data_IF_284370835567
#
_entry.id   IF_284370835567
#
_cell.length_a   1.000
_cell.length_b   1.000
_cell.length_c   1.000
_cell.angle_alpha   90.00
_cell.angle_beta   90.00
_cell.angle_gamma   90.00
#
_symmetry.space_group_name_H-M   'P 1'
#
loop_
_entity.id
_entity.type
_entity.pdbx_description
1 polymer ?
#
# COMPACT_ATOMS: atom_id res chain seq x y z
N UNK A 1 -25.31 -29.00 2.15
CA UNK A 1 -24.51 -29.56 3.11
C UNK A 1 -23.01 -29.04 3.34
N UNK A 2 -22.46 -28.78 4.23
CA UNK A 2 -21.10 -28.33 3.88
C UNK A 2 -20.00 -29.86 3.44
N UNK A 3 -18.70 -29.92 2.90
CA UNK A 3 -17.79 -30.79 3.00
C UNK A 3 -16.97 -30.55 4.20
N UNK A 4 -16.81 -31.31 5.09
CA UNK A 4 -15.90 -31.33 6.26
C UNK A 4 -14.45 -31.75 5.94
N UNK A 5 -14.11 -32.51 5.26
CA UNK A 5 -12.73 -32.90 5.56
C UNK A 5 -11.62 -32.82 4.69
N UNK A 6 -12.11 -32.02 3.70
CA UNK A 6 -10.56 -31.06 3.09
C UNK A 6 -10.65 -29.52 3.11
N UNK A 7 -12.13 -28.86 3.60
CA UNK A 7 -11.89 -26.78 3.75
C UNK A 7 -11.32 -26.56 4.63
N UNK A 8 -11.35 -25.77 4.53
CA UNK A 8 -10.37 -25.03 6.10
C UNK A 8 -11.40 -25.03 6.86
N UNK A 9 -11.45 -25.33 8.62
CA UNK A 9 -11.56 -24.85 9.87
C UNK A 9 -12.71 -23.53 9.54
N UNK A 10 -13.85 -23.29 9.65
CA UNK A 10 -14.67 -22.16 9.91
C UNK A 10 -14.08 -21.29 10.79
N UNK A 11 -14.12 -20.48 10.51
CA UNK A 11 -13.45 -19.02 11.22
C UNK A 11 -14.38 -17.63 11.65
N UNK A 12 -15.22 -17.94 12.80
CA UNK A 12 -16.10 -16.72 13.09
C UNK A 12 -16.15 -15.95 13.14
N UNK A 13 -14.63 -15.46 13.40
CA UNK A 13 -14.24 -13.70 12.91
C UNK A 13 -14.10 -13.63 10.91
N UNK A 14 -14.42 -14.13 10.55
CA UNK A 14 -14.36 -14.39 9.18
C UNK A 14 -16.06 -13.96 8.51
N UNK A 15 -17.10 -15.21 9.24
CA UNK A 15 -18.06 -14.89 9.10
C UNK A 15 -18.96 -13.72 10.05
N UNK A 16 -18.63 -13.18 10.55
CA UNK A 16 -18.82 -12.17 11.58
C UNK A 16 -18.07 -11.07 10.78
N UNK A 17 -17.21 -10.91 9.84
CA UNK A 17 -17.47 -9.33 8.81
C UNK A 17 -17.76 -9.41 7.63
N UNK A 18 -18.09 -10.99 7.03
CA UNK A 18 -19.42 -10.84 6.12
C UNK A 18 -20.58 -10.19 6.32
N UNK A 19 -20.66 -10.83 7.57
CA UNK A 19 -22.57 -10.59 8.19
C UNK A 19 -22.24 -8.99 8.50
N UNK A 20 -20.86 -8.47 9.35
CA UNK A 20 -21.27 -6.98 9.50
C UNK A 20 -21.11 -5.71 7.94
N UNK A 21 -20.60 -6.53 7.00
CA UNK A 21 -20.49 -5.62 5.86
C UNK A 21 -20.65 -5.99 4.81
N UNK A 22 -21.86 -6.79 4.47
CA UNK A 22 -22.80 -7.02 3.96
C UNK A 22 -23.40 -6.43 2.58
N UNK A 23 -22.73 -7.08 1.25
CA UNK A 23 -23.61 -6.06 0.01
C UNK A 23 -23.41 -7.44 -0.50
N UNK A 24 -25.04 -7.35 -1.30
CA UNK A 24 -25.43 -8.09 -1.95
C UNK A 24 -24.55 -8.32 -3.47
N UNK A 25 -23.97 -7.43 -3.96
CA UNK A 25 -23.36 -7.69 -4.88
C UNK A 25 -21.76 -8.25 -4.49
N UNK A 26 -21.45 -8.29 -3.38
CA UNK A 26 -20.11 -8.77 -2.94
C UNK A 26 -20.20 -9.67 -2.35
N UNK A 27 -21.74 -10.19 -2.24
CA UNK A 27 -21.58 -11.99 -1.90
C UNK A 27 -20.85 -13.11 -2.42
N UNK A 28 -20.98 -12.60 -3.84
CA UNK A 28 -20.60 -13.80 -4.58
C UNK A 28 -21.76 -15.27 -4.34
N UNK A 29 -21.25 -16.06 -5.62
CA UNK A 29 -21.98 -17.39 -6.11
C UNK A 29 -20.75 -18.28 -4.61
N UNK A 30 -21.71 -19.15 -4.23
CA UNK A 30 -21.36 -20.55 -3.73
C UNK A 30 -20.98 -21.69 -4.49
N UNK A 31 -19.87 -22.00 -4.64
CA UNK A 31 -19.61 -23.42 -5.45
C UNK A 31 -19.98 -24.81 -5.00
N UNK A 32 -20.93 -25.25 -5.79
CA UNK A 32 -21.67 -26.42 -5.09
C UNK A 32 -21.46 -27.54 -6.28
N UNK A 33 -21.60 -28.56 -5.10
CA UNK A 33 -21.63 -29.78 -6.26
C UNK A 33 -22.77 -30.37 -5.86
N UNK A 34 -23.59 -31.08 -7.20
CA UNK A 34 -24.58 -31.96 -7.06
C UNK A 34 -24.23 -33.80 -7.53
N UNK A 35 -24.64 -34.17 -6.34
CA UNK A 35 -24.28 -35.87 -6.51
C UNK A 35 -25.20 -36.54 -5.46
N UNK A 36 -25.78 -37.61 -6.07
CA UNK A 36 -26.18 -38.54 -5.24
C UNK A 36 -27.85 -37.67 -4.40
N UNK A 37 -28.14 -37.11 -5.31
CA UNK A 37 -29.39 -36.15 -5.15
C UNK A 37 -29.48 -34.79 -3.82
N UNK A 38 -28.27 -34.76 -3.90
CA UNK A 38 -27.56 -33.43 -2.70
C UNK A 38 -26.60 -32.82 -3.31
N UNK A 39 -26.89 -31.56 -3.11
CA UNK A 39 -26.38 -30.69 -3.16
C UNK A 39 -25.29 -30.39 -1.56
N UNK A 40 -23.68 -30.15 -2.07
CA UNK A 40 -22.53 -29.71 -1.24
C UNK A 40 -21.83 -28.66 -1.50
N UNK A 41 -21.77 -27.89 -0.73
CA UNK A 41 -20.86 -26.62 -0.63
C UNK A 41 -19.49 -26.88 -0.38
N UNK A 42 -18.68 -26.86 -1.85
CA UNK A 42 -17.40 -27.61 -1.43
C UNK A 42 -16.45 -25.77 -1.64
N UNK A 43 -17.02 -24.87 -1.89
CA UNK A 43 -16.56 -23.28 -1.82
C UNK A 43 -17.34 -22.28 -1.83
N UNK A 44 -17.21 -21.46 -0.43
CA UNK A 44 -17.74 -20.96 0.43
C UNK A 44 -18.69 -20.75 1.82
N UNK A 45 -18.42 -21.95 2.39
CA UNK A 45 -18.63 -22.04 3.47
C UNK A 45 -18.87 -20.93 4.51
N UNK A 46 -18.14 -19.95 4.80
CA UNK A 46 -18.01 -18.77 5.39
C UNK A 46 -18.98 -17.90 4.85
N UNK A 47 -19.67 -18.03 3.43
CA UNK A 47 -21.24 -17.18 3.32
C UNK A 47 -21.78 -17.56 3.54
N UNK A 48 -21.72 -19.42 2.92
CA UNK A 48 -23.17 -20.09 3.68
C UNK A 48 -23.51 -19.03 4.73
N UNK A 49 -22.76 -19.79 6.19
CA UNK A 49 -22.67 -19.22 7.44
C UNK A 49 -23.09 -17.94 7.73
N UNK A 50 -22.78 -16.53 6.67
CA UNK A 50 -23.34 -15.63 6.86
C UNK A 50 -24.57 -15.63 6.55
N UNK A 51 -24.81 -16.28 5.37
CA UNK A 51 -26.35 -16.41 5.05
C UNK A 51 -27.28 -16.79 6.21
N UNK A 52 -27.12 -17.72 6.34
CA UNK A 52 -27.86 -18.29 7.96
C UNK A 52 -28.17 -17.28 8.90
N UNK A 53 -27.17 -16.44 9.56
CA UNK A 53 -26.63 -15.65 10.20
C UNK A 53 -27.41 -14.26 10.28
N UNK A 54 -27.75 -13.65 8.79
CA UNK A 54 -28.23 -13.08 7.88
C UNK A 54 -30.16 -13.01 8.08
N UNK A 55 -30.28 -14.44 7.72
CA UNK A 55 -31.37 -15.17 8.35
C UNK A 55 -32.03 -14.71 6.58
N UNK A 56 -31.13 -15.16 5.94
CA UNK A 56 -31.39 -15.73 4.11
C UNK A 56 -32.19 -16.43 4.15
N UNK A 57 -32.99 -16.69 2.99
CA UNK A 57 -33.81 -17.51 2.84
C UNK A 57 -33.27 -18.19 1.46
N UNK A 58 -32.84 -17.38 0.75
CA UNK A 58 -31.74 -18.48 -0.57
C UNK A 58 -30.73 -17.66 -0.68
N UNK A 59 -29.49 -18.65 -1.36
CA UNK A 59 -28.64 -17.87 -2.22
C UNK A 59 -28.26 -18.35 -3.30
N UNK A 60 -27.75 -17.18 -4.17
CA UNK A 60 -26.95 -17.80 -5.19
C UNK A 60 -25.75 -18.61 -5.38
N UNK A 61 -26.03 -19.85 -6.29
CA UNK A 61 -25.07 -20.67 -6.01
C UNK A 61 -24.79 -20.96 -7.92
N UNK A 62 -23.73 -21.65 -8.06
CA UNK A 62 -23.00 -22.32 -9.21
C UNK A 62 -23.14 -23.86 -8.83
N UNK A 63 -23.75 -24.58 -9.60
CA UNK A 63 -24.27 -25.95 -9.64
C UNK A 63 -22.85 -26.68 -10.41
N UNK A 64 -22.82 -27.74 -10.14
CA UNK A 64 -21.24 -28.76 -10.86
C UNK A 64 -22.38 -29.87 -10.79
N UNK A 65 -22.96 -30.66 -11.77
CA UNK A 65 -23.29 -31.99 -12.32
C UNK A 65 -22.13 -33.01 -11.91
N UNK A 66 -22.46 -34.34 -11.42
CA UNK A 66 -21.76 -35.65 -11.32
C UNK A 66 -20.21 -35.48 -11.04
N UNK A 67 -20.12 -34.68 -9.99
CA UNK A 67 -18.73 -34.48 -9.48
C UNK A 67 -18.23 -35.43 -8.79
N UNK A 68 -17.52 -36.05 -9.06
CA UNK A 68 -16.50 -36.96 -7.38
C UNK A 68 -15.82 -36.36 -6.09
N UNK A 69 -15.91 -36.90 -5.41
CA UNK A 69 -15.35 -36.24 -3.71
C UNK A 69 -14.18 -35.78 -4.86
N UNK A 70 -13.21 -36.22 -5.22
CA UNK A 70 -12.14 -36.45 -5.63
C UNK A 70 -11.74 -34.43 -6.64
N UNK A 71 -12.60 -35.02 -7.67
CA UNK A 71 -13.07 -33.37 -8.60
C UNK A 71 -13.39 -32.22 -7.44
N UNK A 72 -14.42 -32.78 -6.27
CA UNK A 72 -14.47 -31.13 -5.35
C UNK A 72 -12.98 -30.92 -4.72
N UNK A 73 -12.36 -31.89 -4.24
CA UNK A 73 -11.05 -31.18 -3.52
C UNK A 73 -9.82 -30.84 -4.57
N UNK A 74 -9.72 -31.24 -5.86
CA UNK A 74 -9.22 -30.20 -7.18
C UNK A 74 -9.56 -29.34 -7.03
N UNK A 75 -10.91 -28.84 -7.74
CA UNK A 75 -11.52 -27.69 -7.84
C UNK A 75 -11.36 -26.74 -6.93
N UNK A 76 -11.71 -27.53 -5.48
CA UNK A 76 -11.31 -26.64 -4.33
C UNK A 76 -9.94 -25.93 -3.78
N UNK A 77 -8.92 -26.89 -4.11
CA UNK A 77 -6.95 -26.77 -4.77
C UNK A 77 -7.32 -25.22 -5.86
N UNK A 78 -8.11 -25.41 -6.77
CA UNK A 78 -7.84 -24.59 -7.85
C UNK A 78 -8.49 -23.44 -7.66
N UNK A 79 -9.18 -22.75 -7.28
CA UNK A 79 -9.93 -21.88 -6.58
C UNK A 79 -9.55 -21.01 -5.76
N UNK A 80 -8.40 -21.89 -4.95
CA UNK A 80 -7.93 -20.93 -3.37
C UNK A 80 -6.32 -21.11 -3.54
N UNK A 81 -5.79 -21.76 -5.29
CA UNK A 81 -4.49 -20.94 -5.26
C UNK A 81 -4.18 -20.43 -6.48
N UNK A 82 -5.22 -20.17 -7.55
CA UNK A 82 -5.26 -19.26 -8.26
C UNK A 82 -5.66 -17.37 -7.67
N UNK A 83 -6.21 -17.13 -6.53
CA UNK A 83 -6.69 -16.56 -6.18
C UNK A 83 -5.74 -15.28 -5.96
N UNK A 84 -5.34 -14.51 -6.95
CA UNK A 84 -4.20 -13.39 -6.38
C UNK A 84 -5.13 -12.27 -5.34
N UNK A 85 -4.55 -11.82 -3.97
CA UNK A 85 -4.81 -11.05 -3.27
C UNK A 85 -4.70 -9.41 -3.92
N UNK A 86 -5.54 -9.05 -3.87
CA UNK A 86 -5.62 -7.62 -4.48
C UNK A 86 -4.54 -6.95 -3.61
N UNK A 87 -3.28 -6.15 -4.59
CA UNK A 87 -2.22 -5.32 -3.79
C UNK A 87 -2.98 -3.97 -3.05
N UNK A 88 -2.04 -3.29 -2.72
CA UNK A 88 -2.23 -1.88 -1.98
C UNK A 88 -2.86 -0.73 -3.14
N UNK A 89 -2.04 -1.11 -4.29
CA UNK A 89 -2.13 -0.01 -5.02
C UNK A 89 -3.62 -0.32 -6.19
N UNK A 90 -4.19 -1.52 -5.66
CA UNK A 90 -5.63 -1.70 -6.23
C UNK A 90 -6.05 -1.39 -5.52
N UNK A 91 -6.41 -1.60 -4.24
CA UNK A 91 -7.15 -0.80 -3.17
C UNK A 91 -7.23 0.38 -3.30
N UNK A 92 -5.81 1.25 -3.68
CA UNK A 92 -5.96 2.32 -3.60
C UNK A 92 -6.70 3.24 -4.55
N UNK A 93 -6.62 2.54 -5.73
CA UNK A 93 -7.63 2.72 -7.23
C UNK A 93 -8.91 2.55 -6.83
N UNK A 94 -9.16 1.50 -6.55
CA UNK A 94 -10.77 1.86 -5.87
C UNK A 94 -10.99 2.36 -5.28
N UNK A 95 -10.21 2.76 -3.96
CA UNK A 95 -10.52 3.67 -3.05
C UNK A 95 -11.01 5.39 -4.14
N UNK A 96 -9.94 5.53 -4.66
CA UNK A 96 -10.13 6.91 -5.66
C UNK A 96 -11.50 6.51 -6.70
N UNK A 97 -11.64 5.30 -6.86
CA UNK A 97 -12.84 5.54 -7.85
C UNK A 97 -14.44 5.57 -7.69
N UNK A 98 -14.28 4.89 -6.44
CA UNK A 98 -14.92 5.15 -5.34
C UNK A 98 -15.46 6.38 -4.76
N UNK A 99 -14.27 7.87 -4.79
CA UNK A 99 -14.05 8.54 -4.09
C UNK A 99 -14.31 8.84 -2.78
N UNK A 100 -13.56 8.01 -2.16
CA UNK A 100 -13.17 8.18 -1.07
C UNK A 100 -11.92 9.71 -0.81
N UNK A 101 -12.64 10.24 0.18
CA UNK A 101 -12.14 12.13 0.75
C UNK A 101 -10.41 11.72 0.53
N UNK A 102 -10.17 10.96 1.27
CA UNK A 102 -8.69 11.22 1.49
C UNK A 102 -7.80 10.68 -0.01
N UNK A 103 -8.34 9.54 -0.48
CA UNK A 103 -8.34 9.24 -1.64
C UNK A 103 -7.56 10.33 -2.93
N UNK A 104 -9.04 11.38 -3.14
CA UNK A 104 -9.24 12.34 -4.03
C UNK A 104 -8.44 13.16 -3.51
N UNK A 105 -8.34 14.07 -2.30
CA UNK A 105 -7.48 14.93 -1.89
C UNK A 105 -6.10 14.38 -1.90
N UNK A 106 -5.51 13.47 -1.34
CA UNK A 106 -4.18 12.86 -1.65
C UNK A 106 -3.71 12.63 -3.08
N UNK A 107 -4.57 12.62 -4.22
CA UNK A 107 -4.30 12.27 -5.85
C UNK A 107 -3.86 13.73 -5.93
N UNK A 108 -5.23 14.81 -5.90
CA UNK A 108 -5.08 16.20 -5.71
C UNK A 108 -3.73 16.57 -5.20
N UNK A 109 -3.35 16.75 -4.81
CA UNK A 109 -2.29 17.03 -3.83
C UNK A 109 -1.11 16.96 -4.22
N UNK A 110 -0.83 15.06 -4.82
CA UNK A 110 0.29 14.44 -5.80
C UNK A 110 0.41 15.60 -7.07
N UNK A 111 -0.46 15.69 -8.17
CA UNK A 111 -0.92 16.16 -9.10
C UNK A 111 -0.28 17.83 -9.10
N UNK A 112 -0.93 18.54 -8.11
CA UNK A 112 -0.43 19.99 -7.97
C UNK A 112 1.32 19.90 -8.36
N UNK A 113 2.10 18.83 -7.84
CA UNK A 113 3.59 18.81 -8.21
C UNK A 113 4.00 18.39 -9.49
N UNK A 114 3.05 18.18 -10.58
CA UNK A 114 3.46 17.40 -11.65
C UNK A 114 3.78 16.20 -11.88
N UNK A 115 4.00 15.68 -10.70
CA UNK A 115 3.50 14.10 -10.35
C UNK A 115 2.74 13.11 -10.56
N UNK A 116 2.44 12.41 -10.53
CA UNK A 116 0.89 11.16 -10.15
C UNK A 116 1.13 10.11 -9.63
N UNK A 117 0.21 9.45 -8.47
CA UNK A 117 0.60 8.00 -8.15
C UNK A 117 0.26 7.36 -9.16
N UNK A 118 1.17 6.20 -9.36
CA UNK A 118 1.49 4.73 -10.28
C UNK A 118 0.79 4.12 -10.21
N UNK A 119 -0.78 4.11 -9.72
CA UNK A 119 -1.72 2.75 -9.47
C UNK A 119 -1.71 1.33 -9.90
N UNK A 120 -1.08 1.49 -11.83
CA UNK A 120 -0.79 0.41 -12.38
C UNK A 120 0.38 0.04 -12.19
N UNK A 121 1.52 0.73 -11.87
CA UNK A 121 2.76 0.29 -11.20
C UNK A 121 3.57 0.46 -13.13
N UNK A 122 3.40 1.01 -13.47
CA UNK A 122 4.17 1.07 -14.99
C UNK A 122 5.05 1.16 -14.84
N UNK A 123 5.95 1.91 -14.29
CA UNK A 123 7.29 2.50 -14.31
C UNK A 123 7.98 3.90 -14.86
N UNK A 124 6.79 4.71 -15.42
CA UNK A 124 7.49 5.67 -16.05
C UNK A 124 7.30 6.97 -15.14
N UNK A 125 8.77 7.25 -15.24
CA UNK A 125 8.92 9.14 -14.96
C UNK A 125 7.82 9.88 -14.39
N UNK A 126 7.65 10.52 -13.36
CA UNK A 126 6.67 11.47 -12.59
C UNK A 126 5.81 10.05 -12.15
N UNK A 127 5.78 9.11 -12.01
CA UNK A 127 4.70 8.17 -11.74
C UNK A 127 5.39 7.54 -10.49
N UNK A 128 4.51 7.92 -9.15
CA UNK A 128 4.81 7.33 -7.50
C UNK A 128 4.25 6.46 -7.28
N UNK A 129 5.44 5.04 -7.39
CA UNK A 129 4.25 4.11 -6.95
C UNK A 129 4.61 3.55 -5.53
N UNK A 130 5.19 4.65 -4.66
CA UNK A 130 5.01 4.58 -3.17
C UNK A 130 3.26 5.09 -2.30
N UNK A 131 2.47 4.63 -2.74
CA UNK A 131 1.44 4.97 -2.06
C UNK A 131 0.84 5.31 -0.65
N UNK A 132 1.40 4.18 0.02
CA UNK A 132 1.19 3.95 1.11
C UNK A 132 2.22 5.00 1.92
N UNK A 133 3.33 5.76 0.94
CA UNK A 133 4.21 6.53 2.01
C UNK A 133 3.69 7.87 1.52
N UNK A 134 3.24 8.21 0.60
CA UNK A 134 2.48 9.14 0.32
C UNK A 134 1.34 9.61 1.11
N UNK A 135 0.30 8.48 1.01
CA UNK A 135 -0.76 8.33 2.24
C UNK A 135 -0.48 8.83 4.05
N UNK A 136 0.92 8.48 4.31
CA UNK A 136 1.31 8.39 5.63
C UNK A 136 1.64 10.13 5.87
N UNK A 137 2.55 10.23 4.64
CA UNK A 137 3.09 11.42 4.95
C UNK A 137 2.19 12.31 4.89
N UNK A 138 0.80 12.27 4.22
CA UNK A 138 -0.08 13.65 4.23
C UNK A 138 -0.57 13.04 5.39
N UNK A 139 -1.29 12.00 5.96
CA UNK A 139 -2.13 11.72 6.89
C UNK A 139 -1.14 12.46 8.52
N UNK A 140 0.14 11.96 8.70
CA UNK A 140 0.75 12.68 9.72
C UNK A 140 1.19 14.14 9.85
N UNK A 141 1.96 14.59 8.46
CA UNK A 141 2.33 15.62 8.19
C UNK A 141 1.87 16.65 7.52
N UNK A 142 0.50 16.35 6.47
CA UNK A 142 -0.33 16.91 6.01
C UNK A 142 0.25 17.46 4.73
N UNK A 143 -0.60 18.18 4.00
CA UNK A 143 -0.80 18.52 2.39
C UNK A 143 0.73 19.20 2.10
N UNK A 144 0.66 20.38 3.14
CA UNK A 144 1.69 21.40 3.07
C UNK A 144 3.42 20.60 3.30
N UNK A 145 3.27 19.58 3.89
CA UNK A 145 4.56 18.88 4.17
C UNK A 145 5.23 17.84 3.03
N UNK A 146 3.66 17.44 2.66
CA UNK A 146 3.94 16.66 1.34
C UNK A 146 4.21 16.88 -0.10
N UNK A 147 3.99 18.12 -0.42
CA UNK A 147 3.97 19.03 -1.24
C UNK A 147 5.46 20.11 -1.54
N UNK A 148 5.86 20.40 -0.22
CA UNK A 148 7.05 20.44 -0.16
C UNK A 148 7.88 19.50 -0.53
N UNK A 149 7.90 18.54 0.14
CA UNK A 149 8.84 17.07 0.30
C UNK A 149 8.83 16.40 -1.38
N UNK A 150 7.85 17.17 -2.03
CA UNK A 150 8.05 16.21 -3.71
C UNK A 150 8.86 17.57 -4.61
N UNK A 151 8.45 18.92 -3.83
CA UNK A 151 9.04 19.71 -4.63
C UNK A 151 10.85 19.74 -4.65
N UNK A 152 11.11 19.42 -3.23
CA UNK A 152 12.74 19.29 -3.31
C UNK A 152 13.13 18.24 -3.76
N UNK A 153 12.64 17.42 -4.05
CA UNK A 153 13.21 16.01 -4.91
C UNK A 153 12.86 16.30 -6.03
N UNK A 154 12.07 16.87 -6.85
CA UNK A 154 11.99 17.22 -8.18
C UNK A 154 12.85 18.37 -8.53
N UNK A 155 13.08 19.07 -7.61
CA UNK A 155 14.36 20.25 -8.00
C UNK A 155 15.45 19.51 -7.70
N UNK A 156 15.89 18.40 -6.81
CA UNK A 156 17.29 17.75 -6.76
C UNK A 156 17.37 17.04 -8.21
N UNK A 157 16.74 16.04 -8.29
CA UNK A 157 16.23 14.68 -8.81
C UNK A 157 15.20 14.73 -10.33
N UNK A 158 14.69 16.17 -10.71
CA UNK A 158 13.38 15.92 -11.97
C UNK A 158 12.81 15.02 -11.57
N UNK A 159 12.45 14.46 -12.45
CA UNK A 159 11.25 13.63 -12.43
C UNK A 159 11.54 11.54 -12.29
N UNK A 160 12.72 11.72 -11.80
CA UNK A 160 13.51 10.32 -11.85
C UNK A 160 12.95 9.53 -10.78
N UNK A 161 11.56 8.04 -11.27
CA UNK A 161 11.34 7.34 -10.20
C UNK A 161 12.04 6.89 -9.26
N UNK A 162 13.45 6.64 -9.45
CA UNK A 162 14.38 5.98 -7.94
C UNK A 162 14.29 7.21 -7.15
N UNK A 163 13.88 8.79 -7.36
CA UNK A 163 14.22 9.94 -6.43
C UNK A 163 12.90 9.54 -5.48
N UNK A 164 11.59 8.69 -6.44
CA UNK A 164 10.38 8.93 -5.21
C UNK A 164 10.27 7.93 -4.81
N UNK A 165 11.38 6.77 -4.19
CA UNK A 165 10.96 5.60 -3.39
C UNK A 165 10.82 6.25 -1.67
N UNK A 166 9.79 5.28 -1.10
CA UNK A 166 10.07 5.28 0.22
C UNK A 166 10.94 6.31 1.54
N UNK A 167 12.22 5.45 1.28
CA UNK A 167 13.27 5.83 2.24
C UNK A 167 13.26 7.20 1.97
N UNK A 168 13.05 7.53 0.32
CA UNK A 168 13.54 8.95 0.11
C UNK A 168 12.54 10.40 0.14
N UNK A 169 11.36 9.89 0.34
CA UNK A 169 10.51 10.59 0.58
C UNK A 169 9.96 10.84 2.23
N UNK A 170 10.40 9.93 2.64
CA UNK A 170 10.10 9.97 4.48
C UNK A 170 11.08 10.22 4.67
N UNK A 171 12.77 10.45 4.08
CA UNK A 171 13.67 10.87 4.55
C UNK A 171 13.48 12.46 4.83
N UNK A 172 13.30 13.09 3.39
CA UNK A 172 12.96 14.27 2.93
C UNK A 172 12.06 15.36 3.79
N UNK A 173 10.47 14.11 4.12
CA UNK A 173 9.59 15.16 4.85
C UNK A 173 10.03 15.12 6.14
N UNK A 174 10.69 13.69 6.88
CA UNK A 174 11.44 13.87 8.36
C UNK A 174 12.44 15.25 8.57
N UNK A 175 12.88 15.50 7.32
CA UNK A 175 14.10 16.52 7.86
C UNK A 175 13.52 18.02 7.58
N UNK A 176 12.20 17.83 6.75
CA UNK A 176 11.42 19.26 6.40
C UNK A 176 10.97 19.56 8.49
N UNK A 177 10.31 18.34 8.48
CA UNK A 177 9.40 18.65 9.88
C UNK A 177 10.48 18.76 10.84
N UNK A 178 11.54 18.43 10.96
CA UNK A 178 12.55 18.59 12.51
C UNK A 178 13.44 19.81 11.87
N UNK A 179 13.33 20.31 10.66
CA UNK A 179 14.84 21.60 10.89
C UNK A 179 13.71 22.73 9.61
N UNK A 180 13.27 22.57 9.24
CA UNK A 180 12.53 23.54 8.30
C UNK A 180 12.49 25.22 8.87
N UNK A 181 12.01 25.07 10.45
CA UNK A 181 11.40 25.98 10.87
C UNK A 181 13.27 27.12 12.08
N UNK A 182 13.66 25.85 11.34
CA UNK A 182 15.51 26.31 11.97
C UNK A 182 15.80 27.65 11.37
N UNK A 183 16.49 28.51 11.91
CA UNK A 183 16.85 30.00 11.19
C UNK A 183 18.38 29.31 10.17
N UNK A 184 18.61 28.39 10.75
CA UNK A 184 20.02 27.84 10.06
C UNK A 184 19.82 26.50 8.91
N UNK A 185 18.30 26.76 8.77
CA UNK A 185 17.86 26.24 7.27
C UNK A 185 17.92 26.85 6.20
N UNK A 186 18.20 26.78 5.11
CA UNK A 186 18.62 27.06 3.70
C UNK A 186 18.15 25.69 2.59
N UNK A 187 17.29 25.99 1.94
CA UNK A 187 16.64 25.08 1.47
C UNK A 187 17.25 24.96 -0.35
N UNK A 188 17.75 26.49 -0.86
CA UNK A 188 18.78 25.88 -1.78
C UNK A 188 20.04 25.39 -1.33
N UNK A 189 20.69 25.64 -0.37
CA UNK A 189 21.58 24.61 0.07
C UNK A 189 21.12 23.16 0.25
N UNK A 190 20.20 22.49 0.64
CA UNK A 190 19.78 21.35 0.57
C UNK A 190 19.26 21.03 -0.86
N UNK A 191 19.21 21.19 -1.39
CA UNK A 191 18.70 21.07 -2.95
C UNK A 191 20.12 21.17 -3.80
N UNK A 192 21.01 21.83 -3.84
CA UNK A 192 22.53 21.46 -4.09
C UNK A 192 22.95 20.29 -3.64
N UNK A 193 23.13 20.28 -2.50
CA UNK A 193 23.49 19.35 -1.49
C UNK A 193 23.49 17.71 -1.53
N UNK A 194 21.96 18.10 -1.98
CA UNK A 194 21.26 16.67 -2.73
C UNK A 194 21.63 16.51 -4.21
N UNK A 195 21.75 17.38 -5.37
CA UNK A 195 22.29 17.60 -6.64
C UNK A 195 23.84 16.59 -6.35
N UNK A 196 24.72 17.67 -5.77
CA UNK A 196 26.07 17.13 -5.62
C UNK A 196 26.38 15.55 -5.22
N UNK A 197 25.32 14.88 -4.12
CA UNK A 197 25.17 13.75 -3.98
C UNK A 197 25.22 13.18 -4.66
N UNK A 198 24.05 13.20 -5.53
CA UNK A 198 23.31 12.10 -6.47
C UNK A 198 22.37 11.43 -6.14
N UNK A 199 21.19 10.67 -6.52
CA UNK A 199 20.22 10.28 -5.86
C UNK A 199 20.71 8.50 -5.74
N UNK A 200 21.76 7.70 -6.59
CA UNK A 200 22.31 6.03 -6.12
C UNK A 200 23.09 6.67 -4.72
N UNK A 201 24.18 7.44 -5.16
CA UNK A 201 25.00 7.85 -3.56
C UNK A 201 23.71 7.93 -2.37
N UNK A 202 22.88 8.66 -2.40
CA UNK A 202 22.21 8.70 -1.04
C UNK A 202 21.33 7.62 -0.73
N UNK A 203 20.87 7.06 -1.80
CA UNK A 203 20.00 5.96 -1.19
C UNK A 203 21.37 4.73 -0.89
N UNK A 204 23.03 4.79 -1.27
CA UNK A 204 23.88 3.84 -0.96
C UNK A 204 24.36 4.43 0.81
N UNK A 205 24.31 5.32 0.89
CA UNK A 205 24.50 5.80 2.40
C UNK A 205 23.51 5.68 2.91
N UNK A 206 22.18 5.90 2.64
CA UNK A 206 21.19 5.34 3.95
C UNK A 206 21.34 3.91 4.04
N UNK A 207 21.43 3.33 2.94
CA UNK A 207 21.75 1.33 2.92
C UNK A 207 22.82 1.14 4.42
N UNK A 208 23.88 1.83 4.33
CA UNK A 208 25.09 1.65 4.95
C UNK A 208 24.31 1.87 6.41
N UNK A 209 24.02 3.82 6.32
CA UNK A 209 23.84 3.97 7.55
C UNK A 209 22.74 2.78 8.32
N UNK A 210 21.92 2.49 7.68
CA UNK A 210 20.39 1.16 8.41
C UNK A 210 21.50 0.68 8.91
N UNK A 211 22.28 -0.14 7.98
CA UNK A 211 22.98 -1.52 8.60
C UNK A 211 24.55 -1.16 9.70
N UNK A 212 24.81 0.01 9.61
CA UNK A 212 25.57 0.39 10.34
C UNK A 212 25.26 0.51 11.86
N UNK A 213 23.75 1.35 11.94
CA UNK A 213 23.28 1.85 13.46
C UNK A 213 22.20 0.72 13.75
N UNK A 214 22.38 -0.18 12.95
CA UNK A 214 20.83 -0.99 13.41
C UNK A 214 19.43 -0.63 13.20
N UNK A 215 19.48 0.55 12.51
CA UNK A 215 17.87 1.70 12.61
C UNK A 215 17.10 1.59 11.59
N UNK A 216 15.81 1.81 11.75
CA UNK A 216 14.76 1.47 10.72
C UNK A 216 15.51 2.60 9.24
N UNK A 217 14.96 2.00 8.52
CA UNK A 217 15.27 2.78 6.95
C UNK A 217 14.98 4.35 6.67
N UNK A 218 13.75 4.49 7.32
CA UNK A 218 13.37 5.83 7.82
C UNK A 218 14.21 6.40 8.53
N UNK A 219 14.97 6.45 10.03
CA UNK A 219 16.20 7.00 11.05
C UNK A 219 16.98 7.07 10.09
N UNK A 220 17.46 6.25 9.63
CA UNK A 220 18.53 6.53 8.70
C UNK A 220 18.43 7.08 7.56
N UNK A 221 17.60 7.48 6.87
CA UNK A 221 17.54 8.40 5.85
C UNK A 221 17.35 9.78 6.47
N UNK A 222 16.59 9.80 7.53
CA UNK A 222 16.90 11.28 8.20
C UNK A 222 18.40 11.94 8.94
N UNK A 223 19.11 11.19 9.18
CA UNK A 223 20.24 10.78 9.74
C UNK A 223 21.93 11.48 8.66
N UNK A 224 21.11 10.77 7.88
CA UNK A 224 22.05 10.35 6.22
C UNK A 224 21.67 11.84 5.91
N UNK A 225 20.49 12.60 5.52
CA UNK A 225 20.06 14.07 4.95
C UNK A 225 20.72 14.59 6.25
N UNK A 226 20.69 15.28 7.37
CA UNK A 226 21.61 15.65 8.16
C UNK A 226 22.84 15.91 8.11
N UNK A 227 23.66 14.88 7.67
CA UNK A 227 25.00 14.79 7.49
C UNK A 227 25.46 15.35 5.81
N UNK A 228 24.24 14.99 4.84
CA UNK A 228 24.50 15.58 3.90
C UNK A 228 24.65 17.29 3.57
N UNK A 229 23.75 17.44 4.68
CA UNK A 229 23.70 18.88 4.33
C UNK A 229 24.89 19.89 5.76
N UNK A 230 24.87 18.78 6.47
CA UNK A 230 26.34 19.92 7.75
C UNK A 230 27.60 19.40 6.89
N UNK A 231 27.61 18.98 5.99
CA UNK A 231 28.89 18.74 5.14
C UNK A 231 29.60 19.75 5.07
N UNK A 232 30.71 20.60 5.41
CA UNK A 232 31.21 21.57 5.12
C UNK A 232 30.93 23.03 5.46
N UNK A 233 29.57 22.81 6.23
CA UNK A 233 29.45 23.88 7.21
C UNK A 233 30.38 24.26 8.68
N UNK A 234 30.27 25.28 8.34
CA UNK A 234 31.41 25.85 9.45
C UNK A 234 30.52 24.87 10.93
N UNK A 235 31.02 24.70 11.79
CA UNK A 235 30.27 24.06 13.60
C UNK A 235 28.46 25.42 13.79
N UNK A 236 28.88 26.55 13.73
CA UNK A 236 27.92 27.62 13.87
C UNK A 236 26.78 27.19 13.05
N UNK A 237 27.11 27.19 11.55
CA UNK A 237 25.88 27.43 10.82
C UNK A 237 25.43 25.81 10.34
N UNK A 238 25.87 24.48 11.47
CA UNK A 238 25.61 23.77 11.29
C UNK A 238 23.64 23.33 12.03
N UNK A 239 23.06 22.44 11.33
CA UNK A 239 21.78 22.27 12.29
C UNK A 239 21.87 21.40 13.06
N UNK A 240 21.47 20.74 14.29
CA UNK A 240 21.63 19.97 15.35
C UNK A 240 20.31 19.84 15.73
#
# INVERSE_FOLDING_TARGET
MVVDDYQRQLRVSNVTKIVKNYNPVGFGLLQVSHRDGRYFVFDGQHRLEAAKRLKMTTVECLVYEGMSYEDEANAWKYFNSASTKPTQLDRAKVELITGDPMAVELDRCVSRTDFYIDYENQGANGGIGAYLTLKKIFIDHGEMNLTHTLQILRSAYGSERKAFQESTLFGISNFLIQYSANEKYDEKWLIKRLEDTGIDNLISMINQNKKMFNVTKKEAATSVLLQIYNKNKVTKNKLS
#
